data_IF_739437343743
#
_entry.id   IF_739437343743
#
_cell.length_a   1.000
_cell.length_b   1.000
_cell.length_c   1.000
_cell.angle_alpha   90.00
_cell.angle_beta   90.00
_cell.angle_gamma   90.00
#
_symmetry.space_group_name_H-M   'P 1'
#
loop_
_entity.id
_entity.type
_entity.pdbx_description
1 polymer ?
#
# COMPACT_ATOMS: atom_id res chain seq x y z
N UNK A 1 -26.53 31.58 -27.78
CA UNK A 1 -26.58 30.67 -26.55
C UNK A 1 -25.41 29.84 -26.05
N UNK A 2 -25.17 30.04 -25.00
CA UNK A 2 -23.99 29.61 -24.15
C UNK A 2 -24.16 28.27 -23.85
N UNK A 3 -23.92 26.83 -23.79
CA UNK A 3 -23.53 25.68 -22.73
C UNK A 3 -23.06 24.31 -23.78
N UNK A 4 -21.50 24.38 -22.73
CA UNK A 4 -21.21 23.53 -22.27
C UNK A 4 -21.34 21.98 -22.61
N UNK A 5 -20.28 21.78 -24.15
CA UNK A 5 -19.44 20.57 -23.75
C UNK A 5 -19.17 20.10 -22.63
N UNK A 6 -19.61 18.92 -21.85
CA UNK A 6 -19.16 18.05 -20.57
C UNK A 6 -17.18 17.72 -20.80
N UNK A 7 -16.52 18.42 -20.41
CA UNK A 7 -15.22 18.43 -19.87
C UNK A 7 -15.69 17.34 -18.60
N UNK A 8 -15.87 16.03 -18.54
CA UNK A 8 -15.77 15.30 -17.67
C UNK A 8 -15.01 13.97 -18.43
N UNK A 9 -13.78 14.01 -19.12
CA UNK A 9 -12.41 13.76 -19.57
C UNK A 9 -11.53 14.32 -19.06
N UNK A 10 -11.69 14.74 -17.89
CA UNK A 10 -10.24 15.82 -17.06
C UNK A 10 -9.96 14.69 -15.89
N UNK A 11 -8.66 14.33 -16.27
CA UNK A 11 -7.65 14.21 -15.42
C UNK A 11 -7.62 12.49 -14.71
N UNK A 12 -7.70 11.52 -15.10
CA UNK A 12 -6.99 10.34 -14.99
C UNK A 12 -5.41 10.40 -15.14
N UNK A 13 -4.62 11.02 -14.98
CA UNK A 13 -3.15 11.44 -15.37
C UNK A 13 -2.87 10.19 -15.83
N UNK A 14 -2.07 9.84 -16.72
CA UNK A 14 -1.11 8.69 -16.95
C UNK A 14 -0.44 8.69 -16.45
N UNK A 15 -0.32 8.46 -15.20
CA UNK A 15 1.43 8.91 -14.17
C UNK A 15 1.96 6.82 -13.94
N UNK A 16 2.85 6.78 -14.91
CA UNK A 16 3.69 6.25 -14.20
C UNK A 16 3.69 4.66 -14.07
N UNK A 17 4.27 3.95 -15.19
CA UNK A 17 4.75 2.61 -15.04
C UNK A 17 5.78 2.46 -14.18
N UNK A 18 6.19 3.37 -13.88
CA UNK A 18 7.56 3.67 -12.93
C UNK A 18 7.26 4.32 -11.68
N UNK A 19 7.66 3.20 -10.49
CA UNK A 19 7.62 3.53 -9.09
C UNK A 19 8.91 5.17 -8.62
N UNK A 20 7.75 5.96 -8.02
CA UNK A 20 8.66 6.65 -7.43
C UNK A 20 10.26 6.85 -7.02
N UNK A 21 11.00 7.63 -7.85
CA UNK A 21 12.30 7.45 -7.77
C UNK A 21 12.89 7.35 -5.81
N UNK A 22 11.94 7.83 -4.96
CA UNK A 22 12.20 8.20 -3.56
C UNK A 22 11.90 6.60 -2.84
N UNK A 23 10.62 5.96 -3.56
CA UNK A 23 10.23 4.55 -2.79
C UNK A 23 11.29 3.70 -3.10
N UNK A 24 12.12 3.55 -4.40
CA UNK A 24 12.87 1.95 -4.05
C UNK A 24 13.48 2.80 -3.41
N UNK A 25 14.34 3.93 -3.54
CA UNK A 25 15.51 4.17 -2.87
C UNK A 25 15.61 3.83 -1.36
N UNK A 26 14.10 4.27 -0.57
CA UNK A 26 13.68 4.13 0.69
C UNK A 26 13.42 2.72 0.88
N UNK A 27 13.11 2.10 0.18
CA UNK A 27 12.84 0.27 0.99
C UNK A 27 14.30 -0.63 0.89
N UNK A 28 14.86 0.33 -0.45
CA UNK A 28 16.36 -0.30 -0.32
C UNK A 28 17.33 -0.31 0.86
N UNK A 29 17.17 1.51 1.48
CA UNK A 29 17.62 1.42 2.43
C UNK A 29 16.99 1.21 4.10
N UNK A 30 15.90 0.36 3.66
CA UNK A 30 14.78 0.13 4.99
C UNK A 30 15.60 -1.14 5.72
N UNK A 31 16.84 -2.00 5.33
CA UNK A 31 17.05 -3.14 5.63
C UNK A 31 15.93 -3.99 5.71
N UNK A 32 15.88 -5.19 6.19
CA UNK A 32 14.91 -6.94 6.20
C UNK A 32 14.58 -6.38 7.15
N UNK A 33 13.70 -6.38 7.41
CA UNK A 33 12.23 -6.40 8.83
C UNK A 33 11.14 -5.14 8.44
N UNK A 34 11.15 -4.75 7.61
CA UNK A 34 10.87 -3.53 7.54
C UNK A 34 8.95 -3.52 7.27
N UNK A 35 8.46 -2.40 7.68
CA UNK A 35 6.74 -2.26 7.55
C UNK A 35 6.56 -1.43 6.37
N UNK A 36 5.36 -1.93 5.64
CA UNK A 36 5.12 -0.54 4.72
C UNK A 36 3.32 -0.58 5.16
N UNK A 37 2.85 1.11 5.11
CA UNK A 37 1.58 1.37 4.81
C UNK A 37 1.33 1.40 3.57
N UNK A 38 0.05 0.91 2.80
CA UNK A 38 -0.63 1.11 1.39
C UNK A 38 -1.70 1.46 1.83
N UNK A 39 -2.07 2.55 0.87
CA UNK A 39 -3.63 3.72 0.96
C UNK A 39 -4.15 2.93 -0.28
N UNK A 40 -5.19 2.41 -0.75
CA UNK A 40 -6.05 2.14 -1.74
C UNK A 40 -6.94 2.76 -1.86
N UNK A 41 -7.37 3.94 -0.51
CA UNK A 41 -8.63 4.72 -0.97
C UNK A 41 -9.10 5.44 -2.37
N UNK A 42 -8.28 5.78 -2.75
CA UNK A 42 -8.48 6.78 -4.49
C UNK A 42 -7.96 5.36 -5.57
N UNK A 43 -8.30 4.48 -4.68
CA UNK A 43 -8.50 3.13 -6.25
C UNK A 43 -9.86 2.82 -6.78
N UNK A 44 -10.32 4.00 -7.32
CA UNK A 44 -11.88 3.96 -7.98
C UNK A 44 -11.99 2.77 -9.07
N UNK A 45 -11.06 2.36 -9.87
CA UNK A 45 -10.72 1.22 -10.71
C UNK A 45 -9.81 0.62 -11.24
N UNK A 46 -9.75 -0.82 -11.26
CA UNK A 46 -8.31 -1.44 -11.03
C UNK A 46 -8.53 -2.05 -12.55
N UNK A 47 -8.06 -1.16 -13.70
CA UNK A 47 -7.34 -1.54 -15.01
C UNK A 47 -6.10 -2.29 -14.78
N UNK A 48 -6.15 -3.27 -15.83
CA UNK A 48 -5.05 -4.20 -16.14
C UNK A 48 -3.46 -3.49 -15.87
N UNK A 49 -3.24 -2.14 -16.47
CA UNK A 49 -2.06 -1.74 -16.01
C UNK A 49 -1.90 -0.90 -14.46
N UNK A 50 -2.97 -1.19 -13.72
CA UNK A 50 -2.92 -0.66 -12.65
C UNK A 50 -2.48 -1.71 -11.48
N UNK A 51 -3.42 -3.04 -12.26
CA UNK A 51 -3.07 -4.09 -11.39
C UNK A 51 -1.22 -4.46 -11.46
N UNK A 52 -1.11 -4.44 -12.88
CA UNK A 52 0.62 -4.52 -13.24
C UNK A 52 1.74 -3.87 -12.32
N UNK A 53 0.95 -2.51 -12.02
CA UNK A 53 1.95 -2.00 -11.44
C UNK A 53 1.96 -2.19 -9.68
N UNK A 54 0.68 -2.50 -9.12
CA UNK A 54 0.57 -2.71 -7.89
C UNK A 54 1.21 -5.08 -7.85
N UNK A 55 1.42 -5.62 -8.82
CA UNK A 55 1.92 -6.38 -8.64
C UNK A 55 3.39 -6.63 -8.48
N UNK A 56 4.05 -5.58 -9.05
CA UNK A 56 5.58 -5.57 -9.46
C UNK A 56 5.88 -4.98 -8.35
N UNK A 57 5.05 -3.72 -7.70
CA UNK A 57 5.59 -3.22 -6.09
C UNK A 57 5.03 -4.75 -5.23
N UNK A 58 4.38 -5.23 -5.09
CA UNK A 58 4.40 -6.54 -4.04
C UNK A 58 5.55 -7.42 -4.20
N UNK A 59 5.61 -7.63 -5.62
CA UNK A 59 7.08 -8.17 -5.59
C UNK A 59 8.30 -7.49 -5.72
N UNK A 60 8.48 -6.28 -5.34
CA UNK A 60 9.57 -5.34 -5.57
C UNK A 60 9.70 -5.71 -3.42
N UNK A 61 8.83 -5.71 -3.07
CA UNK A 61 8.55 -5.10 -1.56
C UNK A 61 8.74 -6.12 -0.51
N UNK A 62 8.17 -7.70 -1.23
CA UNK A 62 8.91 -8.96 -1.16
C UNK A 62 10.49 -9.12 -0.94
N UNK A 63 10.84 -9.14 -1.97
CA UNK A 63 12.36 -9.31 -2.70
C UNK A 63 13.23 -8.59 -1.92
N UNK A 64 13.05 -7.16 -1.10
CA UNK A 64 13.33 -6.35 0.05
C UNK A 64 13.29 -7.03 1.31
N UNK A 65 12.72 -7.93 1.57
CA UNK A 65 12.13 -8.32 3.03
C UNK A 65 10.99 -7.79 3.93
N UNK A 66 10.21 -7.34 3.38
CA UNK A 66 9.24 -6.84 4.02
C UNK A 66 8.72 -7.81 5.08
N UNK A 67 8.64 -7.43 6.01
CA UNK A 67 7.78 -8.27 7.23
C UNK A 67 6.18 -8.34 7.08
N UNK A 68 6.03 -6.90 7.08
CA UNK A 68 4.29 -6.41 7.50
C UNK A 68 3.99 -5.54 6.61
N UNK A 69 2.55 -5.81 6.10
CA UNK A 69 1.71 -4.51 5.54
C UNK A 69 0.73 -4.22 5.64
N UNK A 70 0.77 -2.78 6.51
CA UNK A 70 -0.47 -2.53 6.73
C UNK A 70 -1.28 -2.11 5.08
N UNK A 71 -2.69 -2.26 5.40
CA UNK A 71 -3.74 -2.21 4.01
C UNK A 71 -4.71 -1.22 4.41
N UNK A 72 -4.36 0.27 3.66
CA UNK A 72 -6.08 0.83 3.77
C UNK A 72 -7.38 0.19 2.61
N UNK A 73 -8.09 -0.41 2.90
CA UNK A 73 -8.98 -0.71 1.72
C UNK A 73 -10.54 -0.49 2.16
N UNK A 74 -11.01 0.24 1.81
CA UNK A 74 -12.30 0.92 2.19
C UNK A 74 -13.57 -0.09 2.14
N UNK A 75 -13.57 -1.18 1.06
CA UNK A 75 -14.68 -2.26 0.82
C UNK A 75 -14.00 -3.24 0.52
N UNK A 76 -14.86 -4.70 1.28
CA UNK A 76 -14.37 -5.77 1.67
C UNK A 76 -14.43 -6.43 0.12
N UNK A 77 -14.92 -6.16 -0.91
CA UNK A 77 -15.01 -6.96 -2.63
C UNK A 77 -13.18 -6.23 -2.87
N UNK A 78 -12.97 -5.29 -2.63
CA UNK A 78 -11.36 -4.61 -2.95
C UNK A 78 -10.54 -5.20 -1.91
N UNK A 79 -10.66 -5.84 -0.95
CA UNK A 79 -9.94 -6.61 0.07
C UNK A 79 -10.13 -7.84 -0.10
N UNK A 80 -11.03 -8.82 -0.85
CA UNK A 80 -10.99 -10.15 -0.98
C UNK A 80 -10.02 -10.10 -2.50
N UNK A 81 -10.46 -9.26 -3.44
CA UNK A 81 -9.05 -9.29 -4.52
C UNK A 81 -7.50 -9.04 -4.07
N UNK A 82 -7.35 -8.35 -2.74
CA UNK A 82 -5.85 -7.99 -2.61
C UNK A 82 -5.67 -9.17 -1.69
N UNK A 83 -5.97 -9.78 -1.41
CA UNK A 83 -5.85 -11.14 -0.41
C UNK A 83 -5.47 -12.31 -1.15
N UNK A 84 -6.03 -12.35 -2.60
CA UNK A 84 -5.66 -13.52 -3.30
C UNK A 84 -4.38 -12.79 -3.93
N UNK A 85 -4.09 -11.44 -4.35
CA UNK A 85 -3.25 -11.23 -5.30
C UNK A 85 -2.01 -11.45 -3.63
N UNK A 86 -1.74 -11.37 -2.65
CA UNK A 86 -0.93 -11.35 -1.70
C UNK A 86 -0.49 -12.55 -1.39
N UNK A 87 -1.29 -13.53 -1.35
CA UNK A 87 -0.92 -15.12 -1.86
C UNK A 87 -0.11 -15.72 -2.90
N UNK A 88 -0.38 -14.63 -4.41
CA UNK A 88 0.68 -14.74 -5.25
C UNK A 88 2.29 -14.12 -5.06
N UNK A 89 2.11 -12.65 -4.21
CA UNK A 89 3.16 -11.97 -4.98
C UNK A 89 3.67 -12.02 -3.41
N UNK A 90 3.25 -12.50 -2.19
CA UNK A 90 4.18 -12.32 -1.06
C UNK A 90 4.44 -13.84 -0.19
N UNK A 91 5.64 -13.92 0.42
CA UNK A 91 5.81 -15.01 1.24
C UNK A 91 5.15 -15.06 2.41
N UNK A 92 4.87 -16.58 3.15
CA UNK A 92 3.80 -17.01 3.90
C UNK A 92 4.47 -15.98 5.48
N UNK A 93 5.70 -15.70 5.07
CA UNK A 93 6.47 -14.95 6.34
C UNK A 93 5.39 -13.28 6.53
N UNK A 94 5.18 -12.86 5.59
CA UNK A 94 4.71 -11.45 5.94
C UNK A 94 3.11 -11.21 6.21
N UNK A 95 2.84 -10.59 6.90
CA UNK A 95 1.96 -10.09 8.29
C UNK A 95 0.81 -9.12 7.43
N UNK A 96 -0.17 -9.45 7.35
CA UNK A 96 -1.08 -8.65 6.54
C UNK A 96 -2.17 -7.67 7.62
N UNK A 97 -2.09 -6.37 7.75
CA UNK A 97 -3.22 -5.99 8.88
C UNK A 97 -4.09 -4.52 7.69
N UNK A 98 -5.54 -5.37 7.07
CA UNK A 98 -6.40 -4.29 6.35
C UNK A 98 -6.99 -3.61 7.62
N UNK A 99 -7.40 -2.27 7.55
CA UNK A 99 -7.96 -1.47 7.82
C UNK A 99 -8.72 -0.78 6.81
N UNK A 100 -10.12 -0.30 6.74
CA UNK A 100 -10.75 0.74 6.26
C UNK A 100 -10.56 2.20 5.77
N UNK A 101 -10.13 2.33 6.98
CA UNK A 101 -9.90 4.06 6.77
C UNK A 101 -8.11 4.11 7.28
N UNK A 102 -8.29 5.80 6.53
CA UNK A 102 -6.51 6.51 7.10
C UNK A 102 -6.55 6.42 8.67
N UNK A 103 -7.61 7.20 9.08
CA UNK A 103 -7.76 7.53 10.32
C UNK A 103 -7.15 6.06 11.03
N UNK A 104 -7.96 4.95 11.11
CA UNK A 104 -7.57 3.84 11.92
C UNK A 104 -6.09 2.93 11.55
N UNK A 105 -5.87 3.73 10.55
CA UNK A 105 -3.98 2.78 9.91
C UNK A 105 -3.44 4.06 10.91
N UNK A 106 -3.40 5.50 10.75
CA UNK A 106 -2.65 6.35 11.46
C UNK A 106 -2.85 6.39 13.30
N UNK A 107 -3.55 5.37 13.62
CA UNK A 107 -4.15 5.25 14.88
C UNK A 107 -3.47 4.01 15.41
N UNK A 108 -3.84 2.79 14.39
CA UNK A 108 -2.73 1.71 14.94
C UNK A 108 -1.17 1.90 14.91
N UNK A 109 -0.27 2.39 13.82
CA UNK A 109 0.84 3.18 13.77
C UNK A 109 1.22 4.03 14.74
N UNK A 110 0.70 5.30 15.88
CA UNK A 110 0.86 5.89 16.49
C UNK A 110 0.71 4.90 18.10
N UNK A 111 -0.40 3.94 17.82
CA UNK A 111 -0.30 2.86 19.56
C UNK A 111 0.66 2.04 19.29
N UNK A 112 1.37 1.54 17.70
CA UNK A 112 2.63 0.36 18.16
C UNK A 112 3.47 1.14 18.40
N UNK A 113 4.21 2.50 17.87
CA UNK A 113 5.41 3.10 18.73
C UNK A 113 5.14 3.62 19.96
N UNK A 114 4.02 4.05 20.55
CA UNK A 114 3.78 4.33 22.12
C UNK A 114 4.40 2.39 22.63
N UNK A 115 4.46 1.48 22.34
CA UNK A 115 3.99 0.31 22.52
C UNK A 115 6.04 -0.24 22.07
N UNK A 116 6.61 0.33 21.24
CA UNK A 116 8.14 0.04 21.19
C UNK A 116 8.89 0.52 21.73
N UNK A 117 8.54 2.00 22.55
CA UNK A 117 8.97 3.00 23.31
C UNK A 117 9.17 2.17 25.18
N UNK A 118 8.54 1.44 25.57
CA UNK A 118 8.23 0.77 26.73
C UNK A 118 9.14 -0.68 26.91
N UNK A 119 10.15 -1.52 26.05
CA UNK A 119 10.63 -2.12 26.41
C UNK A 119 11.56 -2.00 27.26
N UNK A 120 11.76 -2.64 28.29
CA UNK A 120 12.56 -2.36 29.38
C UNK A 120 14.26 -2.72 28.86
N UNK A 121 15.17 -1.45 28.79
CA UNK A 121 16.40 -2.07 28.45
C UNK A 121 16.89 -3.02 29.51
N UNK A 122 17.72 -4.36 28.91
CA UNK A 122 18.20 -5.41 29.60
C UNK A 122 19.47 -5.50 29.46
N UNK A 123 19.60 -4.51 30.80
CA UNK A 123 20.76 -4.37 31.69
C UNK A 123 21.58 -5.56 31.46
#
# INVERSE_FOLDING_TARGET
MSSRLNLKAGLMPKRRNNFSPNFKKNVSKAGKGFKVLTDFTLLDEIDSGVMDYIKKNMDFLNQHGVREILRVIPTDEQDLGFNILSAFHYSKEVVFLTLPTREEAYEYLRDEQSRQGDEPVRS
#
